data_IF_763344829424
#
_entry.id   IF_763344829424
#
_cell.length_a   1.000
_cell.length_b   1.000
_cell.length_c   1.000
_cell.angle_alpha   90.00
_cell.angle_beta   90.00
_cell.angle_gamma   90.00
#
_symmetry.space_group_name_H-M   'P 1'
#
loop_
_entity.id
_entity.type
_entity.pdbx_description
1 polymer ?
#
# COMPACT_ATOMS: atom_id res chain seq x y z
N UNK A 1 -1.18 14.27 -12.99
CA UNK A 1 -0.35 13.63 -12.01
C UNK A 1 1.31 13.44 -12.47
N UNK A 2 2.28 13.46 -11.59
CA UNK A 2 3.72 12.88 -11.95
C UNK A 2 3.85 11.12 -11.93
N UNK A 3 4.85 11.03 -12.74
CA UNK A 3 5.06 9.80 -12.56
C UNK A 3 6.39 9.37 -11.87
N UNK A 4 6.57 8.49 -11.87
CA UNK A 4 7.70 7.89 -11.36
C UNK A 4 8.26 6.74 -11.71
N UNK A 5 9.51 6.32 -11.76
CA UNK A 5 9.95 4.69 -11.97
C UNK A 5 10.03 3.94 -11.33
N UNK A 6 9.42 2.39 -11.14
CA UNK A 6 9.24 1.58 -9.98
C UNK A 6 10.48 0.75 -10.55
N UNK A 7 11.04 1.21 -8.27
CA UNK A 7 12.45 0.76 -8.84
C UNK A 7 13.35 1.26 -10.12
N UNK A 8 14.30 -0.13 -10.49
CA UNK A 8 14.77 0.10 -12.13
C UNK A 8 14.36 -0.84 -12.65
N UNK A 9 12.98 -1.12 -13.00
CA UNK A 9 12.41 -1.39 -13.88
C UNK A 9 12.07 -1.05 -15.73
N UNK A 10 12.56 0.28 -15.63
CA UNK A 10 12.01 1.22 -16.11
C UNK A 10 10.29 1.69 -16.60
N UNK A 11 9.46 0.82 -16.10
CA UNK A 11 7.82 0.99 -15.74
C UNK A 11 7.73 2.34 -15.00
N UNK A 12 7.08 3.06 -15.44
CA UNK A 12 6.53 4.40 -15.07
C UNK A 12 4.93 4.33 -14.34
N UNK A 13 4.85 4.61 -13.16
CA UNK A 13 3.99 4.24 -12.60
C UNK A 13 3.92 5.62 -11.58
N UNK A 14 2.03 6.47 -11.83
CA UNK A 14 1.77 7.40 -11.04
C UNK A 14 2.24 7.51 -9.77
N UNK A 15 2.77 9.03 -9.33
CA UNK A 15 3.41 8.51 -7.58
C UNK A 15 2.27 8.52 -6.18
N UNK A 16 0.98 8.86 -7.31
CA UNK A 16 0.00 8.80 -6.43
C UNK A 16 -0.74 7.26 -6.44
N UNK A 17 -0.85 6.78 -6.27
CA UNK A 17 -1.24 4.99 -6.14
C UNK A 17 -2.88 5.23 -6.05
N UNK A 18 -3.63 4.37 -6.18
CA UNK A 18 -4.88 4.20 -5.92
C UNK A 18 -5.51 2.78 -5.37
N UNK A 19 -5.75 2.89 -4.10
CA UNK A 19 -6.15 1.07 -3.20
C UNK A 19 -7.54 0.95 -3.38
N UNK A 20 -8.11 0.09 -3.75
CA UNK A 20 -8.91 -0.50 -4.00
C UNK A 20 -9.49 -1.17 -2.99
N UNK A 21 -9.02 -1.16 -1.81
CA UNK A 21 -9.59 -2.27 -0.74
C UNK A 21 -11.27 -2.21 -0.60
N UNK A 22 -11.89 -1.69 -0.02
CA UNK A 22 -12.89 -1.26 0.07
C UNK A 22 -14.16 -0.97 -1.41
N UNK A 23 -13.59 -1.18 -1.97
CA UNK A 23 -14.44 -1.47 -3.62
C UNK A 23 -15.15 -2.57 -3.54
N UNK A 24 -16.20 -2.69 -3.75
CA UNK A 24 -17.48 -3.55 -3.76
C UNK A 24 -17.92 -3.95 -2.17
N UNK A 25 -17.68 -3.21 -1.19
CA UNK A 25 -18.07 -3.68 -0.51
C UNK A 25 -18.36 -2.52 0.72
N UNK A 26 -17.71 -1.51 1.57
CA UNK A 26 -18.13 -0.14 2.19
C UNK A 26 -18.03 1.28 0.70
N UNK A 27 -17.28 0.49 -0.55
CA UNK A 27 -17.20 1.40 -1.31
C UNK A 27 -18.29 0.92 -2.42
N UNK A 28 -19.50 0.96 -2.38
CA UNK A 28 -20.13 0.19 -3.73
C UNK A 28 -19.32 0.59 -5.13
N UNK A 29 -19.84 -0.57 -6.16
CA UNK A 29 -19.58 -0.26 -7.50
C UNK A 29 -19.67 0.74 -8.41
N UNK A 30 -20.67 1.90 -8.30
CA UNK A 30 -20.80 2.94 -8.97
C UNK A 30 -19.98 3.98 -8.62
N UNK A 31 -20.16 4.22 -6.85
CA UNK A 31 -18.93 5.08 -6.31
C UNK A 31 -17.50 4.40 -6.91
N UNK A 32 -17.05 2.89 -6.85
CA UNK A 32 -15.92 2.61 -7.22
C UNK A 32 -15.61 3.04 -8.50
N UNK A 33 -16.49 2.99 -9.83
CA UNK A 33 -16.01 3.41 -10.97
C UNK A 33 -16.07 4.44 -10.88
N UNK A 34 -16.92 5.62 -10.32
CA UNK A 34 -16.46 6.96 -10.28
C UNK A 34 -15.09 7.18 -9.79
N UNK A 35 -14.31 6.91 -8.66
CA UNK A 35 -13.52 7.42 -8.15
C UNK A 35 -12.36 6.99 -9.13
N UNK A 36 -12.66 5.43 -9.75
CA UNK A 36 -11.72 4.83 -10.46
C UNK A 36 -11.10 5.36 -11.85
N UNK A 37 -12.60 5.95 -12.72
CA UNK A 37 -12.57 6.39 -13.43
C UNK A 37 -12.18 8.47 -13.83
N UNK A 38 -12.29 8.71 -12.70
CA UNK A 38 -11.47 10.13 -11.93
C UNK A 38 -9.98 10.05 -11.87
N UNK A 39 -10.18 8.99 -11.60
CA UNK A 39 -8.04 8.72 -11.02
C UNK A 39 -7.33 8.76 -12.46
N UNK A 40 -7.86 7.47 -13.31
CA UNK A 40 -7.37 7.56 -15.19
C UNK A 40 -7.14 8.92 -15.82
N UNK A 41 -8.52 10.02 -15.05
CA UNK A 41 -8.72 11.28 -16.03
C UNK A 41 -7.65 12.07 -15.61
N UNK A 42 -7.22 12.14 -14.10
CA UNK A 42 -5.93 12.66 -13.30
C UNK A 42 -4.96 12.06 -14.06
N UNK A 43 -4.59 11.49 -14.79
CA UNK A 43 -3.32 10.76 -15.16
C UNK A 43 -2.55 9.65 -14.32
N UNK A 44 -3.79 9.45 -13.55
CA UNK A 44 -3.42 8.07 -12.40
C UNK A 44 -3.19 6.83 -13.10
N UNK A 45 -2.53 5.86 -12.90
CA UNK A 45 -1.90 4.33 -13.56
C UNK A 45 -1.39 3.60 -12.42
N UNK A 46 -1.55 3.56 -11.28
CA UNK A 46 -1.09 2.53 -10.38
C UNK A 46 -2.12 2.55 -9.47
N UNK A 47 -2.91 1.24 -9.85
CA UNK A 47 -4.28 0.91 -9.28
C UNK A 47 -3.98 -0.53 -8.12
N UNK A 48 -3.72 -0.97 -6.97
CA UNK A 48 -3.15 -1.95 -5.78
C UNK A 48 -4.77 -2.25 -5.51
N UNK A 49 -4.74 -3.82 -5.06
CA UNK A 49 -5.97 -4.73 -4.84
C UNK A 49 -5.25 -5.71 -3.77
N UNK A 50 -6.17 -6.43 -3.62
CA UNK A 50 -5.38 -7.79 -2.50
C UNK A 50 -6.74 -9.22 -2.84
N UNK A 51 -6.24 -10.31 -2.83
CA UNK A 51 -7.09 -11.50 -2.86
C UNK A 51 -8.52 -11.61 -1.99
N UNK A 52 -7.66 -10.75 -0.65
CA UNK A 52 -8.06 -11.23 0.44
C UNK A 52 -8.97 -9.92 1.00
N UNK A 53 -8.82 -8.76 0.29
CA UNK A 53 -9.43 -7.88 1.03
C UNK A 53 -11.26 -7.60 0.95
N UNK A 54 -11.56 -7.05 2.14
CA UNK A 54 -12.82 -6.62 2.55
C UNK A 54 -13.38 -8.01 3.28
N UNK A 55 -13.44 -8.90 3.60
CA UNK A 55 -13.68 -9.69 4.34
C UNK A 55 -14.18 -9.34 5.72
N UNK A 56 -13.30 -8.56 6.39
CA UNK A 56 -13.81 -8.28 7.81
C UNK A 56 -14.94 -7.07 7.96
N UNK A 57 -15.31 -6.71 6.35
CA UNK A 57 -16.57 -5.74 6.82
C UNK A 57 -17.91 -5.58 6.57
N UNK A 58 -18.01 -7.01 6.95
CA UNK A 58 -19.28 -7.71 7.01
C UNK A 58 -19.82 -8.82 6.99
N UNK A 59 -21.37 -9.30 7.75
CA UNK A 59 -21.23 -10.96 7.10
C UNK A 59 -21.63 -10.98 5.74
N UNK A 60 -21.05 -12.28 5.31
CA UNK A 60 -21.11 -12.33 3.72
C UNK A 60 -19.75 -12.01 3.06
N UNK A 61 -18.89 -11.06 3.72
CA UNK A 61 -18.21 -10.94 3.16
C UNK A 61 -17.16 -11.59 3.27
N UNK A 62 -16.37 -12.30 2.02
CA UNK A 62 -15.18 -13.70 2.30
C UNK A 62 -13.94 -13.17 1.65
N UNK A 63 -14.04 -12.38 0.96
CA UNK A 63 -12.71 -12.17 0.87
C UNK A 63 -12.63 -12.01 -1.65
N UNK A 64 -11.92 -10.88 -1.60
CA UNK A 64 -12.14 -11.05 -3.41
C UNK A 64 -13.35 -10.00 -3.73
N UNK A 65 -14.01 -9.63 -3.35
CA UNK A 65 -15.22 -8.63 -3.55
C UNK A 65 -14.21 -7.31 -4.26
N UNK A 66 -13.48 -7.00 -3.53
CA UNK A 66 -12.18 -5.58 -4.45
C UNK A 66 -11.80 -6.13 -5.89
N UNK A 67 -11.14 -7.63 -6.05
CA UNK A 67 -11.03 -7.73 -6.99
C UNK A 67 -11.84 -7.69 -8.30
N UNK A 68 -13.18 -8.23 -7.78
CA UNK A 68 -13.85 -8.43 -8.75
C UNK A 68 -15.13 -7.70 -8.83
N UNK A 69 -14.70 -6.22 -8.50
CA UNK A 69 -15.36 -5.57 -8.92
C UNK A 69 -14.31 -4.29 -9.89
N UNK A 70 -12.76 -4.73 -9.60
CA UNK A 70 -12.00 -4.44 -10.24
C UNK A 70 -11.76 -4.63 -11.77
N UNK A 71 -12.18 -6.41 -11.67
CA UNK A 71 -12.72 -7.30 -13.10
C UNK A 71 -13.51 -6.57 -13.84
N UNK A 72 -14.79 -6.11 -13.06
CA UNK A 72 -15.72 -5.48 -14.44
C UNK A 72 -15.32 -3.90 -14.78
N UNK A 73 -14.69 -3.37 -13.77
CA UNK A 73 -14.03 -2.29 -14.09
C UNK A 73 -12.84 -2.30 -15.65
N UNK A 74 -11.94 -3.33 -15.28
CA UNK A 74 -11.05 -3.56 -16.07
C UNK A 74 -11.03 -3.89 -17.96
N UNK A 75 -12.62 -4.87 -18.14
CA UNK A 75 -12.53 -5.28 -19.04
C UNK A 75 -12.15 -4.34 -20.35
N UNK A 76 -12.30 -2.78 -20.25
CA UNK A 76 -12.28 -1.96 -21.26
C UNK A 76 -10.99 -0.97 -20.83
N UNK A 77 -10.23 -1.51 -19.93
CA UNK A 77 -9.13 -0.53 -19.04
C UNK A 77 -8.03 -1.58 -18.85
N UNK A 78 -7.91 -2.66 -19.16
CA UNK A 78 -6.51 -3.03 -18.31
C UNK A 78 -5.44 -2.84 -19.02
N UNK A 79 -5.32 -2.32 -20.07
CA UNK A 79 -3.93 -1.81 -21.09
C UNK A 79 -3.65 -0.08 -20.38
N UNK A 80 -4.54 0.26 -19.54
CA UNK A 80 -4.40 1.91 -18.81
C UNK A 80 -3.82 1.89 -17.71
N UNK A 81 -3.50 0.71 -17.34
CA UNK A 81 -3.52 0.63 -16.08
C UNK A 81 -1.99 -0.27 -15.26
N UNK A 82 -1.09 0.29 -14.07
CA UNK A 82 -0.28 -1.02 -13.32
C UNK A 82 -1.11 -1.24 -12.71
N UNK A 83 -1.83 -2.72 -12.67
CA UNK A 83 -2.54 -3.41 -12.01
C UNK A 83 -1.30 -4.40 -10.42
N UNK A 84 -1.78 -4.24 -9.44
CA UNK A 84 -1.06 -4.25 -8.52
C UNK A 84 -2.10 -5.75 -7.51
N UNK A 85 -2.04 -7.02 -7.38
CA UNK A 85 -2.56 -8.06 -6.20
C UNK A 85 -1.81 -8.43 -5.36
N UNK A 86 -1.98 -9.32 -4.21
CA UNK A 86 -1.27 -9.41 -3.55
C UNK A 86 -1.96 -11.05 -2.90
N UNK A 87 -1.02 -12.12 -2.33
CA UNK A 87 -1.34 -13.47 -2.00
C UNK A 87 -1.05 -13.76 -0.61
N UNK A 88 -1.06 -14.55 0.08
CA UNK A 88 -0.25 -15.05 1.12
C UNK A 88 -1.19 -14.55 2.64
N UNK A 89 -2.45 -13.53 2.36
CA UNK A 89 -3.13 -13.51 3.52
C UNK A 89 -4.45 -14.12 3.35
N UNK A 90 -5.00 -14.91 2.55
CA UNK A 90 -6.40 -15.72 2.60
C UNK A 90 -6.90 -15.89 3.96
N UNK A 91 -7.44 -15.67 4.09
CA UNK A 91 -8.67 -15.89 5.36
C UNK A 91 -9.43 -17.03 4.96
N UNK A 92 -9.72 -18.72 5.33
CA UNK A 92 -10.40 -19.89 4.74
C UNK A 92 -11.51 -19.79 5.89
N UNK A 93 -11.79 -18.91 6.79
CA UNK A 93 -12.87 -19.26 7.77
C UNK A 93 -12.75 -17.48 8.22
N UNK A 94 -13.33 -16.75 7.29
CA UNK A 94 -13.74 -15.20 7.78
C UNK A 94 -14.72 -14.72 8.87
N UNK A 95 -15.48 -15.79 9.02
CA UNK A 95 -17.16 -15.49 9.78
C UNK A 95 -16.18 -16.06 11.59
N UNK A 96 -15.18 -16.84 11.57
CA UNK A 96 -14.69 -17.17 12.86
C UNK A 96 -13.94 -16.44 13.46
N UNK A 97 -13.17 -15.01 12.47
CA UNK A 97 -12.33 -14.22 13.28
C UNK A 97 -12.51 -12.49 12.97
N UNK A 98 -13.74 -12.53 12.45
CA UNK A 98 -14.52 -11.30 12.22
C UNK A 98 -14.87 -10.39 13.60
N UNK A 99 -15.23 -11.08 14.61
CA UNK A 99 -15.54 -11.08 15.90
C UNK A 99 -14.38 -11.32 16.82
N UNK A 100 -13.22 -12.10 16.96
CA UNK A 100 -12.48 -12.30 17.71
C UNK A 100 -11.38 -11.25 17.89
N UNK A 101 -10.48 -10.97 18.86
CA UNK A 101 -9.55 -10.45 19.24
C UNK A 101 -8.17 -10.96 18.34
N UNK A 102 -7.54 -10.52 17.95
CA UNK A 102 -6.28 -11.14 17.14
C UNK A 102 -6.08 -10.92 15.77
N UNK A 103 -4.60 -11.45 15.06
CA UNK A 103 -4.52 -11.51 13.56
C UNK A 103 -5.43 -13.01 13.16
N UNK A 104 -5.71 -13.08 12.20
CA UNK A 104 -6.31 -13.97 11.30
C UNK A 104 -5.16 -15.16 11.22
N UNK A 105 -5.63 -16.45 11.36
CA UNK A 105 -4.88 -17.08 10.52
C UNK A 105 -4.11 -17.52 8.92
N UNK A 106 -3.64 -16.58 8.31
CA UNK A 106 -3.69 -16.68 7.11
C UNK A 106 -3.00 -17.64 6.11
N UNK A 107 -3.24 -17.71 5.09
CA UNK A 107 -3.11 -19.28 3.90
C UNK A 107 -1.20 -19.05 3.85
N UNK A 108 -0.78 -18.70 4.10
CA UNK A 108 0.72 -18.38 4.16
C UNK A 108 0.92 -18.39 3.08
N UNK A 109 2.84 -18.53 2.15
CA UNK A 109 3.54 -18.04 1.53
C UNK A 109 4.25 -19.54 0.81
N UNK A 110 3.59 -20.72 1.14
CA UNK A 110 3.77 -21.93 0.31
C UNK A 110 3.75 -21.62 -0.80
N UNK A 111 4.47 -22.46 -1.52
CA UNK A 111 4.59 -22.56 -3.42
C UNK A 111 2.88 -22.05 -3.94
N UNK A 112 2.54 -23.73 -3.44
CA UNK A 112 1.65 -23.90 -4.15
C UNK A 112 0.22 -23.02 -3.50
N UNK A 113 0.17 -22.55 -2.36
CA UNK A 113 -0.73 -21.84 -2.22
C UNK A 113 -0.90 -20.06 -3.15
N UNK A 114 0.57 -19.90 -3.21
CA UNK A 114 0.73 -18.47 -4.17
C UNK A 114 0.59 -18.52 -5.48
N UNK A 115 0.49 -19.80 -5.94
CA UNK A 115 -0.22 -20.07 -7.36
C UNK A 115 -1.50 -20.30 -7.44
N UNK A 116 -1.77 -20.90 -6.81
CA UNK A 116 -3.82 -21.86 -6.24
C UNK A 116 -4.38 -19.93 -6.69
N UNK A 117 -3.67 -18.92 -5.52
CA UNK A 117 -4.51 -17.62 -4.82
C UNK A 117 -3.92 -16.67 -6.06
N UNK A 118 -2.79 -16.63 -6.71
CA UNK A 118 -2.95 -16.07 -7.81
C UNK A 118 -3.80 -16.31 -9.27
N UNK A 119 -4.34 -17.36 -9.09
CA UNK A 119 -4.52 -18.19 -10.49
C UNK A 119 -6.37 -17.60 -10.54
N UNK A 120 -6.85 -17.56 -8.90
CA UNK A 120 -8.46 -17.29 -8.78
C UNK A 120 -8.21 -15.74 -8.84
N UNK A 121 -7.01 -15.20 -8.25
CA UNK A 121 -6.82 -13.31 -8.67
C UNK A 121 -7.21 -12.97 -10.00
N UNK A 122 -6.04 -13.65 -10.87
CA UNK A 122 -6.50 -13.40 -12.11
C UNK A 122 -8.38 -13.70 -12.68
N UNK A 123 -8.71 -14.65 -12.32
CA UNK A 123 -10.12 -15.12 -12.44
C UNK A 123 -10.70 -13.71 -11.95
N UNK A 124 -10.73 -13.42 -11.50
CA UNK A 124 -11.76 -12.21 -10.65
C UNK A 124 -11.27 -10.98 -11.12
N UNK A 125 -10.10 -10.75 -11.32
CA UNK A 125 -9.36 -9.63 -12.07
C UNK A 125 -9.90 -9.65 -13.27
N UNK A 126 -10.02 -10.67 -14.41
CA UNK A 126 -10.83 -11.17 -16.22
C UNK A 126 -9.42 -10.70 -16.52
N UNK A 127 -7.88 -10.62 -16.07
CA UNK A 127 -6.89 -10.77 -17.07
C UNK A 127 -6.12 -11.83 -16.70
N UNK A 128 -5.09 -12.14 -17.97
CA UNK A 128 -3.85 -13.11 -17.74
C UNK A 128 -2.73 -12.45 -17.26
N UNK A 129 -2.36 -11.84 -16.59
CA UNK A 129 -1.34 -11.42 -15.70
C UNK A 129 -1.57 -10.04 -14.60
N UNK A 130 -1.30 -9.79 -13.57
CA UNK A 130 -0.70 -8.59 -13.13
C UNK A 130 0.51 -7.80 -13.10
N UNK A 131 0.83 -6.77 -13.34
CA UNK A 131 2.24 -5.88 -13.16
C UNK A 131 2.76 -5.78 -12.14
N UNK A 132 2.54 -6.46 -10.89
CA UNK A 132 2.82 -6.45 -9.65
C UNK A 132 2.09 -7.52 -8.36
N UNK A 133 2.93 -8.61 -8.18
CA UNK A 133 2.23 -9.59 -7.34
C UNK A 133 3.41 -9.01 -5.82
N UNK A 134 2.20 -9.11 -4.50
CA UNK A 134 3.15 -9.23 -3.21
C UNK A 134 2.84 -10.37 -2.70
N UNK A 135 4.00 -10.47 -1.75
CA UNK A 135 3.74 -11.05 -0.86
C UNK A 135 3.05 -10.24 0.17
N UNK A 136 1.65 -10.72 0.54
CA UNK A 136 0.93 -9.63 1.71
C UNK A 136 1.00 -9.11 2.84
N UNK A 137 1.77 -10.30 3.33
CA UNK A 137 2.20 -10.79 4.61
C UNK A 137 3.29 -11.48 5.20
N UNK A 138 4.48 -11.24 5.46
CA UNK A 138 5.85 -12.53 5.70
C UNK A 138 5.22 -13.32 6.42
N UNK A 139 5.43 -14.61 5.34
CA UNK A 139 5.45 -15.93 6.23
C UNK A 139 6.64 -16.37 6.85
N UNK A 140 6.94 -16.83 7.92
CA UNK A 140 8.15 -17.42 8.63
C UNK A 140 8.12 -18.57 8.98
N UNK A 141 6.87 -19.64 8.33
CA UNK A 141 6.63 -20.81 8.51
C UNK A 141 7.04 -21.42 7.58
N UNK A 142 7.22 -21.25 6.34
CA UNK A 142 7.74 -21.62 4.75
C UNK A 142 8.96 -21.22 4.68
N UNK A 143 9.66 -22.31 4.01
CA UNK A 143 10.98 -21.90 3.89
C UNK A 143 11.24 -20.51 2.37
N UNK A 144 12.13 -19.45 2.78
CA UNK A 144 12.08 -18.76 1.53
C UNK A 144 12.15 -18.96 0.57
N UNK A 145 13.07 -20.00 0.27
CA UNK A 145 13.34 -21.00 -1.26
C UNK A 145 12.03 -21.12 -2.27
N UNK A 146 11.26 -22.00 -1.34
CA UNK A 146 10.22 -22.73 -1.70
C UNK A 146 9.21 -21.54 -1.95
N UNK A 147 9.05 -21.04 -1.32
CA UNK A 147 8.18 -19.02 -1.62
C UNK A 147 8.71 -18.14 -2.88
N UNK A 148 10.07 -18.65 -3.34
CA UNK A 148 10.74 -17.33 -4.52
C UNK A 148 11.32 -18.51 -5.52
N UNK A 149 11.31 -19.73 -5.37
CA UNK A 149 11.17 -20.17 -6.64
C UNK A 149 9.25 -20.37 -7.12
N UNK A 150 8.64 -20.61 -6.69
CA UNK A 150 7.43 -20.66 -6.78
C UNK A 150 6.90 -18.67 -7.68
N UNK A 151 7.37 -17.71 -7.00
CA UNK A 151 7.07 -16.22 -7.19
C UNK A 151 8.14 -16.63 -8.97
N UNK A 152 9.44 -16.83 -8.89
CA UNK A 152 10.09 -17.31 -10.09
C UNK A 152 9.46 -17.90 -11.24
N UNK A 153 8.79 -18.86 -10.81
CA UNK A 153 8.15 -19.66 -12.10
C UNK A 153 6.20 -18.94 -12.03
N UNK A 154 6.13 -17.93 -11.75
CA UNK A 154 5.31 -17.12 -11.75
C UNK A 154 5.30 -16.28 -12.87
N UNK A 155 6.73 -15.63 -12.60
CA UNK A 155 7.26 -14.20 -13.88
C UNK A 155 7.86 -15.20 -14.64
N UNK A 156 8.04 -16.77 -14.68
CA UNK A 156 8.72 -17.17 -15.97
C UNK A 156 7.32 -17.18 -16.65
N UNK A 157 6.45 -17.58 -15.76
CA UNK A 157 4.87 -18.22 -16.75
C UNK A 157 3.87 -16.92 -17.61
N UNK A 158 4.60 -15.77 -17.33
CA UNK A 158 4.03 -14.59 -17.78
C UNK A 158 2.90 -14.17 -17.25
N UNK A 159 2.54 -14.66 -16.08
CA UNK A 159 1.22 -13.94 -15.26
C UNK A 159 1.97 -13.33 -14.20
N UNK A 160 3.28 -12.55 -14.21
CA UNK A 160 3.58 -11.58 -12.87
C UNK A 160 4.75 -11.01 -13.99
N UNK A 161 4.20 -9.72 -13.98
CA UNK A 161 5.74 -8.76 -14.20
C UNK A 161 7.08 -8.76 -13.20
N UNK A 162 6.35 -8.24 -12.29
CA UNK A 162 7.35 -7.72 -11.18
C UNK A 162 6.96 -8.31 -9.70
N UNK A 163 7.56 -8.30 -8.80
CA UNK A 163 7.84 -9.15 -7.53
C UNK A 163 7.37 -7.44 -6.57
N UNK A 164 6.64 -8.15 -5.35
CA UNK A 164 6.85 -6.84 -4.20
C UNK A 164 6.59 -7.83 -3.08
N UNK A 165 6.84 -7.56 -2.00
CA UNK A 165 6.83 -7.96 -0.65
C UNK A 165 6.31 -6.85 0.35
N UNK A 166 5.05 -7.20 1.37
CA UNK A 166 4.51 -6.23 1.64
C UNK A 166 4.69 -6.71 3.61
N UNK A 167 4.48 -5.85 4.75
CA UNK A 167 4.79 -5.92 5.76
C UNK A 167 5.56 -7.28 6.39
N UNK A 168 6.39 -6.75 6.10
CA UNK A 168 7.90 -7.68 5.95
C UNK A 168 9.38 -6.20 6.78
N UNK A 169 10.08 -7.01 7.27
CA UNK A 169 11.21 -6.84 8.24
C UNK A 169 12.23 -6.51 7.01
N UNK A 170 13.14 -5.35 7.35
CA UNK A 170 14.21 -5.27 6.67
C UNK A 170 15.38 -5.98 6.19
N UNK A 171 15.70 -7.23 7.94
CA UNK A 171 16.76 -8.31 7.82
C UNK A 171 16.23 -9.20 6.53
N UNK A 172 14.66 -9.80 6.67
CA UNK A 172 13.86 -10.60 6.07
C UNK A 172 14.32 -10.13 4.25
N UNK A 173 14.10 -8.67 4.05
CA UNK A 173 14.21 -8.23 2.75
C UNK A 173 15.47 -8.44 2.13
N UNK A 174 16.54 -8.02 2.99
CA UNK A 174 17.76 -8.85 2.51
C UNK A 174 17.94 -9.68 2.44
N UNK A 175 17.95 -11.12 2.77
CA UNK A 175 17.68 -12.39 3.03
C UNK A 175 17.07 -12.94 1.06
N UNK A 176 15.61 -12.34 1.39
CA UNK A 176 14.92 -12.53 -0.03
C UNK A 176 15.54 -12.41 -1.02
N UNK A 177 16.64 -11.05 -0.95
CA UNK A 177 16.85 -10.39 -2.42
C UNK A 177 18.83 -10.78 -2.54
N UNK A 178 19.52 -11.34 -1.37
CA UNK A 178 20.25 -12.19 -1.53
C UNK A 178 20.12 -14.04 -1.79
N UNK A 179 19.14 -14.03 -1.79
CA UNK A 179 18.27 -15.72 -2.08
C UNK A 179 18.46 -15.35 -3.35
N UNK A 180 17.71 -13.99 -4.19
CA UNK A 180 17.17 -14.22 -5.55
C UNK A 180 18.61 -14.04 -6.60
N UNK A 181 19.06 -12.98 -5.69
CA UNK A 181 20.62 -13.23 -6.37
C UNK A 181 21.74 -14.41 -6.47
N UNK A 182 21.42 -15.50 -5.79
CA UNK A 182 22.51 -16.69 -5.80
C UNK A 182 21.47 -17.68 -6.92
N UNK A 183 20.43 -17.17 -7.03
CA UNK A 183 19.39 -18.63 -7.67
C UNK A 183 18.93 -18.01 -8.75
N UNK A 184 19.68 -16.95 -8.92
CA UNK A 184 19.46 -15.87 -10.52
C UNK A 184 17.59 -15.46 -10.66
N UNK A 185 16.86 -15.73 -9.73
CA UNK A 185 15.47 -15.22 -9.59
C UNK A 185 15.11 -13.86 -9.28
N UNK A 186 14.02 -13.49 -9.97
CA UNK A 186 13.30 -12.01 -10.07
C UNK A 186 12.88 -11.79 -8.33
N UNK A 187 14.08 -10.64 -8.10
CA UNK A 187 14.07 -10.18 -6.96
C UNK A 187 12.83 -8.80 -6.27
N UNK A 188 12.00 -8.90 -5.67
CA UNK A 188 11.65 -7.86 -4.88
C UNK A 188 11.91 -6.61 -5.55
N UNK A 189 11.09 -5.59 -6.59
CA UNK A 189 10.96 -4.44 -6.72
C UNK A 189 10.24 -3.26 -6.05
N UNK A 190 9.61 -3.39 -5.10
CA UNK A 190 8.51 -2.81 -4.00
C UNK A 190 8.57 -3.43 -2.93
N UNK A 191 8.49 -2.57 -2.01
CA UNK A 191 8.36 -2.81 -0.19
C UNK A 191 6.86 -2.22 -0.27
N UNK A 192 5.40 -2.35 0.10
CA UNK A 192 4.87 -1.97 0.56
C UNK A 192 4.37 -1.68 1.95
N UNK A 193 4.15 -0.83 2.76
CA UNK A 193 4.41 -0.59 4.12
C UNK A 193 3.78 0.45 4.35
N UNK A 194 3.21 0.19 5.70
CA UNK A 194 2.61 1.67 6.00
C UNK A 194 3.73 2.84 7.04
N UNK A 195 3.23 3.54 5.90
CA UNK A 195 3.92 4.93 6.01
C UNK A 195 3.43 6.38 6.58
N UNK A 196 3.35 6.72 7.14
CA UNK A 196 3.20 8.49 7.26
C UNK A 196 3.88 9.30 8.01
N UNK A 197 3.07 10.53 8.38
CA UNK A 197 4.07 11.36 8.55
C UNK A 197 4.48 11.35 9.76
N UNK A 198 3.42 10.56 10.94
CA UNK A 198 3.79 10.40 12.46
C UNK A 198 5.31 9.24 12.00
N UNK A 199 5.72 9.40 13.15
CA UNK A 199 7.09 8.15 13.44
C UNK A 199 6.37 6.98 14.67
N UNK A 200 6.31 5.91 14.49
CA UNK A 200 6.38 5.08 15.46
C UNK A 200 7.11 5.12 16.90
N UNK A 201 6.05 5.45 17.60
CA UNK A 201 6.80 5.56 18.98
C UNK A 201 7.86 4.24 19.23
N UNK A 202 9.38 4.59 20.39
CA UNK A 202 9.75 3.26 20.90
C UNK A 202 9.00 2.72 21.33
N UNK A 203 9.87 1.14 20.78
CA UNK A 203 9.58 -0.05 21.31
C UNK A 203 8.43 -0.42 20.68
N UNK A 204 7.32 0.30 19.64
CA UNK A 204 6.48 0.13 18.63
C UNK A 204 6.69 -1.22 17.94
N UNK A 205 5.57 -2.11 17.50
CA UNK A 205 5.41 -3.47 17.20
C UNK A 205 6.14 -2.52 15.13
N UNK A 206 7.47 -1.97 14.76
CA UNK A 206 7.49 -2.46 13.22
C UNK A 206 7.76 -3.36 12.28
N UNK A 207 7.32 -3.94 12.55
CA UNK A 207 6.99 -5.52 11.38
C UNK A 207 6.26 -4.71 10.18
N UNK A 208 5.22 -4.01 10.16
CA UNK A 208 4.39 -3.88 8.82
C UNK A 208 4.39 -1.88 8.85
N UNK A 209 5.76 -1.44 9.75
CA UNK A 209 5.53 0.18 9.62
C UNK A 209 6.75 0.38 9.17
N UNK A 210 7.04 1.36 8.39
CA UNK A 210 8.54 1.82 8.11
C UNK A 210 9.02 2.62 9.22
N UNK A 211 10.24 2.30 9.42
CA UNK A 211 11.40 2.72 11.02
C UNK A 211 12.45 3.28 9.93
N UNK A 212 12.92 4.14 11.00
CA UNK A 212 14.36 4.76 10.33
C UNK A 212 15.37 3.49 9.90
N UNK A 213 15.29 2.38 10.09
CA UNK A 213 15.91 1.62 9.50
C UNK A 213 15.98 1.10 7.96
N UNK A 214 14.33 0.77 8.29
CA UNK A 214 13.89 0.62 6.83
C UNK A 214 14.08 2.20 6.03
N UNK A 215 13.82 3.59 6.23
CA UNK A 215 14.31 4.37 5.40
C UNK A 215 15.34 4.56 5.14
N UNK A 216 16.34 4.16 6.11
CA UNK A 216 17.72 4.00 5.99
C UNK A 216 18.34 3.08 4.52
N UNK A 217 17.74 1.57 5.21
CA UNK A 217 17.61 0.96 4.01
C UNK A 217 17.58 1.08 2.22
N UNK A 218 16.11 1.57 2.61
CA UNK A 218 15.18 2.34 0.98
C UNK A 218 16.75 3.35 0.15
N UNK A 219 16.80 4.20 0.74
CA UNK A 219 17.78 5.41 0.21
C UNK A 219 19.05 4.73 -0.35
N UNK A 220 19.31 3.77 0.19
CA UNK A 220 20.94 2.98 -0.17
C UNK A 220 20.68 1.71 -1.02
N UNK A 221 18.97 1.31 -1.53
CA UNK A 221 19.00 0.53 -2.52
C UNK A 221 17.72 1.00 -3.54
N UNK A 222 17.95 1.56 -4.18
CA UNK A 222 16.73 2.58 -5.12
C UNK A 222 16.13 1.45 -6.07
N UNK A 223 16.81 0.47 -6.13
CA UNK A 223 15.87 -0.70 -7.25
C UNK A 223 14.69 -1.37 -5.80
N UNK A 224 14.59 -0.80 -5.28
CA UNK A 224 13.04 -1.02 -4.18
C UNK A 224 12.52 0.52 -3.98
N UNK A 225 11.32 0.01 -4.39
CA UNK A 225 10.29 1.56 -4.67
C UNK A 225 9.73 1.46 -3.36
N UNK A 226 9.54 2.34 -2.09
CA UNK A 226 8.58 2.25 -1.31
C UNK A 226 7.36 2.24 -1.23
N UNK A 227 6.27 1.76 -1.32
CA UNK A 227 4.82 1.83 -1.52
C UNK A 227 3.94 2.27 -0.68
N UNK A 228 3.82 3.00 0.12
CA UNK A 228 3.34 3.84 1.12
C UNK A 228 1.90 4.07 1.59
N UNK A 229 1.11 2.53 2.30
CA UNK A 229 -0.18 2.70 2.44
C UNK A 229 -0.29 3.18 4.00
N UNK A 230 -1.72 3.43 3.82
CA UNK A 230 -2.21 4.07 5.24
C UNK A 230 -1.63 5.40 5.51
N UNK A 231 -1.09 6.19 4.31
CA UNK A 231 -0.68 7.91 4.65
C UNK A 231 -1.52 8.69 5.85
N UNK A 232 -2.48 8.38 5.40
CA UNK A 232 -3.26 9.51 6.67
C UNK A 232 -4.20 8.76 7.76
N UNK A 233 -3.21 7.78 8.30
CA UNK A 233 -4.04 7.04 9.43
C UNK A 233 -5.36 6.54 9.62
N UNK A 234 -6.05 6.11 8.04
CA UNK A 234 -7.29 5.99 9.09
C UNK A 234 -8.37 7.80 9.04
N UNK A 235 -7.66 8.84 8.64
CA UNK A 235 -8.35 9.81 8.84
C UNK A 235 -8.45 10.62 10.17
N UNK A 236 -7.18 10.13 10.60
CA UNK A 236 -6.70 10.83 12.27
C UNK A 236 -6.15 12.08 12.21
N UNK A 237 -5.49 12.74 11.00
CA UNK A 237 -4.90 13.88 11.21
C UNK A 237 -6.27 15.08 10.72
N UNK A 238 -7.06 14.68 10.16
CA UNK A 238 -8.35 15.63 9.65
C UNK A 238 -9.42 15.35 10.85
N UNK A 239 -9.51 14.51 11.46
CA UNK A 239 -10.44 14.15 12.83
C UNK A 239 -9.81 13.61 14.07
N UNK A 240 -9.68 14.80 15.07
CA UNK A 240 -9.65 14.00 16.53
C UNK A 240 -10.09 13.01 17.00
N UNK A 241 -11.38 12.79 16.88
CA UNK A 241 -11.97 11.31 16.76
C UNK A 241 -11.43 10.27 16.51
N UNK A 242 -11.04 10.13 15.77
CA UNK A 242 -10.46 8.69 14.69
C UNK A 242 -8.83 8.63 15.27
N UNK A 243 -8.15 9.63 16.09
CA UNK A 243 -7.19 9.33 17.26
C UNK A 243 -7.40 8.02 18.04
N UNK A 244 -8.49 7.91 18.26
CA UNK A 244 -9.08 6.33 19.05
C UNK A 244 -8.88 5.19 18.33
N UNK A 245 -8.52 5.18 16.70
CA UNK A 245 -8.46 4.18 16.32
C UNK A 245 -7.31 3.03 16.72
N UNK A 246 -7.63 1.67 16.50
CA UNK A 246 -6.40 0.50 16.91
C UNK A 246 -4.98 1.26 15.47
N UNK A 247 -4.76 1.71 14.81
CA UNK A 247 -3.98 1.81 13.76
C UNK A 247 -2.78 2.94 14.60
N UNK A 248 -3.37 3.74 15.72
CA UNK A 248 -2.77 4.93 15.93
C UNK A 248 -2.41 4.44 17.04
N UNK A 249 -1.90 3.00 17.78
CA UNK A 249 -1.36 2.67 18.93
C UNK A 249 0.20 2.95 19.06
N UNK A 250 0.29 2.19 17.74
CA UNK A 250 1.87 2.82 17.60
C UNK A 250 2.32 4.06 17.36
N UNK A 251 1.91 5.26 17.60
CA UNK A 251 2.55 6.67 17.22
C UNK A 251 1.46 7.16 18.23
N UNK A 252 1.40 7.06 19.52
CA UNK A 252 0.96 7.94 20.43
C UNK A 252 1.80 8.01 21.21
N UNK A 253 2.19 9.50 21.49
CA UNK A 253 2.72 10.06 22.82
C UNK A 253 2.98 11.94 22.35
N UNK A 254 4.26 12.05 22.83
CA UNK A 254 4.31 13.74 22.56
C UNK A 254 5.14 14.03 21.30
N UNK A 255 5.62 13.27 20.73
CA UNK A 255 6.05 13.48 19.36
C UNK A 255 4.89 13.07 18.06
N UNK A 256 3.93 12.79 18.71
CA UNK A 256 3.16 12.65 17.52
C UNK A 256 2.10 13.80 18.04
N UNK A 257 1.73 14.16 19.21
CA UNK A 257 0.40 15.59 19.54
C UNK A 257 1.74 16.40 18.92
N UNK A 258 3.29 16.71 19.03
CA UNK A 258 3.42 18.17 18.35
C UNK A 258 3.55 17.70 16.81
N UNK A 259 4.09 16.79 16.08
CA UNK A 259 3.49 16.43 14.71
C UNK A 259 1.86 16.83 14.41
N UNK A 260 0.99 16.33 14.86
CA UNK A 260 -0.48 17.05 14.93
C UNK A 260 -0.52 18.59 14.94
N UNK A 261 -0.08 19.21 15.98
CA UNK A 261 -0.30 20.25 16.19
C UNK A 261 0.41 21.57 15.12
N UNK A 262 1.58 20.64 14.11
CA UNK A 262 2.55 21.44 13.05
C UNK A 262 1.47 21.21 12.03
N UNK A 263 1.01 20.40 11.49
CA UNK A 263 0.20 19.65 10.16
C UNK A 263 -0.97 20.90 10.69
N UNK A 264 -1.96 20.65 11.81
CA UNK A 264 -3.07 21.46 11.77
C UNK A 264 -2.78 22.93 11.23
N UNK A 265 -1.83 23.53 12.21
CA UNK A 265 -1.46 25.01 12.10
C UNK A 265 -1.10 25.68 10.68
N UNK A 266 0.48 24.44 9.94
CA UNK A 266 -0.36 24.39 8.38
C UNK A 266 -0.57 24.62 7.33
N UNK A 267 -1.93 23.69 8.03
CA UNK A 267 -3.10 23.56 7.39
C UNK A 267 -3.91 24.57 7.07
N UNK A 268 -3.89 25.54 8.75
CA UNK A 268 -4.66 26.94 8.82
C UNK A 268 -3.99 27.92 7.95
N UNK A 269 -2.82 27.86 7.63
CA UNK A 269 -2.08 28.56 7.34
C UNK A 269 -2.08 28.82 5.74
N UNK A 270 -2.21 27.48 5.47
CA UNK A 270 -2.37 27.62 3.63
C UNK A 270 -3.91 27.90 3.45
N UNK A 271 -4.77 27.55 4.06
CA UNK A 271 -6.35 27.14 3.73
C UNK A 271 -6.29 25.75 3.22
N UNK A 272 -5.85 24.63 3.48
CA UNK A 272 -5.93 23.52 3.22
C UNK A 272 -6.75 22.49 4.61
N UNK A 273 -6.42 21.13 3.77
CA UNK A 273 -7.11 20.31 4.89
C UNK A 273 -5.44 19.82 5.43
N UNK A 274 -5.49 19.22 6.65
CA UNK A 274 -4.59 18.21 7.22
C UNK A 274 -4.35 17.23 6.63
N UNK A 275 -4.66 16.49 6.04
CA UNK A 275 -4.69 15.42 5.03
C UNK A 275 -4.19 16.10 3.75
N UNK A 276 -4.61 17.13 3.49
CA UNK A 276 -3.69 17.72 1.93
C UNK A 276 -1.71 18.08 2.50
N UNK A 277 -1.98 18.26 3.51
CA UNK A 277 -0.63 19.00 4.31
C UNK A 277 0.17 17.41 4.28
N UNK A 278 -0.48 16.51 5.00
CA UNK A 278 0.28 15.23 4.82
C UNK A 278 1.08 14.53 3.47
N UNK A 279 -0.46 14.40 2.72
CA UNK A 279 -0.09 14.07 1.37
C UNK A 279 1.11 14.98 0.39
N UNK A 280 0.90 16.22 0.70
CA UNK A 280 1.46 16.72 0.06
C UNK A 280 3.14 16.94 0.71
N UNK A 281 3.51 16.79 1.91
CA UNK A 281 4.36 15.95 2.19
C UNK A 281 5.39 14.93 1.82
N UNK A 282 4.15 13.74 1.60
CA UNK A 282 4.84 12.31 1.12
C UNK A 282 5.13 12.78 -0.29
N UNK A 283 4.21 13.18 -0.87
CA UNK A 283 4.78 13.78 -2.21
C UNK A 283 5.88 14.59 -2.86
N UNK A 284 6.73 15.44 -1.64
CA UNK A 284 7.42 15.37 -1.68
C UNK A 284 8.87 14.83 -1.15
N UNK A 285 8.77 13.75 -0.44
CA UNK A 285 10.00 13.15 -0.50
C UNK A 285 10.63 12.38 -1.46
N UNK A 286 12.44 12.75 -1.50
CA UNK A 286 12.65 12.52 -2.99
C UNK A 286 13.58 11.54 -2.12
N UNK A 287 13.98 11.41 -1.26
CA UNK A 287 15.12 9.74 -0.52
C UNK A 287 14.60 9.31 0.71
N UNK A 288 14.07 8.32 0.74
CA UNK A 288 13.86 7.40 -0.25
C UNK A 288 12.48 8.27 -1.51
N UNK A 289 12.60 7.95 -2.33
CA UNK A 289 10.88 8.33 -3.14
C UNK A 289 10.11 7.30 -3.27
N UNK A 290 9.33 7.19 -3.02
CA UNK A 290 8.00 6.61 -2.53
C UNK A 290 6.37 6.59 -3.41
N UNK A 291 5.74 5.42 -3.68
CA UNK A 291 4.47 5.55 -4.41
C UNK A 291 3.86 5.53 -2.55
N UNK A 292 2.52 6.91 -3.06
CA UNK A 292 1.36 7.30 -1.85
C UNK A 292 0.34 6.66 -2.21
N UNK A 293 0.06 5.65 -1.69
CA UNK A 293 -1.15 4.73 -1.95
C UNK A 293 -2.42 5.42 -1.00
N UNK A 294 -3.19 5.73 -1.91
CA UNK A 294 -4.39 6.07 -0.95
C UNK A 294 -5.81 5.44 -1.21
N UNK A 295 -6.59 5.03 -0.25
CA UNK A 295 -7.90 4.68 -0.52
C UNK A 295 -8.88 5.11 0.14
N UNK A 296 -9.57 6.35 -0.75
CA UNK A 296 -10.70 6.73 -0.48
C UNK A 296 -11.90 5.69 -0.54
N UNK A 297 -13.24 6.25 0.32
CA UNK A 297 -14.34 5.17 0.20
C UNK A 297 -15.46 6.22 -0.32
N UNK A 298 -14.63 7.74 -0.82
CA UNK A 298 -16.20 8.24 -1.69
C UNK A 298 -15.53 8.97 -2.92
N UNK A 299 -16.32 9.62 -3.59
CA UNK A 299 -15.55 10.64 -4.63
C UNK A 299 -14.99 12.16 -4.15
N UNK A 300 -16.10 12.46 -3.08
CA UNK A 300 -15.31 13.55 -2.80
C UNK A 300 -13.74 13.27 -1.40
N UNK A 301 -13.75 12.16 -0.99
CA UNK A 301 -12.54 11.89 -0.26
C UNK A 301 -11.13 11.75 -1.39
N UNK A 302 -11.37 11.37 -2.32
CA UNK A 302 -10.65 11.23 -3.60
C UNK A 302 -10.13 13.12 -3.88
N UNK A 303 -11.24 13.88 -4.29
CA UNK A 303 -10.98 14.82 -4.79
C UNK A 303 -10.08 15.68 -3.60
N UNK A 304 -10.66 15.78 -2.88
CA UNK A 304 -9.59 16.47 -1.62
C UNK A 304 -8.03 15.49 -1.97
N UNK A 305 -7.66 14.17 -1.71
CA UNK A 305 -6.66 13.87 -2.10
C UNK A 305 -5.70 14.41 -3.37
N UNK A 306 -6.37 14.22 -4.90
CA UNK A 306 -6.05 14.54 -5.46
C UNK A 306 -5.60 16.39 -5.46
N UNK A 307 -6.14 17.59 -4.59
CA UNK A 307 -5.90 18.34 -4.68
C UNK A 307 -4.49 18.98 -4.01
N UNK A 308 -4.23 17.74 -3.16
CA UNK A 308 -2.96 17.84 -2.63
C UNK A 308 -1.42 18.05 -3.74
N UNK A 309 -2.25 17.48 -4.74
CA UNK A 309 -0.73 17.34 -6.08
C UNK A 309 -0.70 18.68 -6.38
N UNK A 310 -1.33 19.90 -5.89
CA UNK A 310 -1.19 21.21 -6.52
C UNK A 310 -0.18 22.11 -5.42
N UNK A 311 -0.75 20.92 -4.53
CA UNK A 311 -0.16 21.95 -2.86
C UNK A 311 1.36 22.06 -2.99
N UNK A 312 2.28 23.11 -3.29
CA UNK A 312 4.15 23.13 -3.22
C UNK A 312 4.17 23.48 -1.73
N UNK A 313 4.94 22.84 -1.02
CA UNK A 313 5.49 22.84 0.15
C UNK A 313 6.94 24.11 0.01
N UNK A 314 6.76 24.76 0.74
CA UNK A 314 8.17 25.85 0.34
C UNK A 314 9.46 25.12 1.20
N UNK A 315 10.63 25.28 0.72
CA UNK A 315 12.26 24.60 1.67
C UNK A 315 11.54 24.79 3.40
N UNK A 316 10.94 25.97 3.77
CA UNK A 316 10.58 26.74 5.04
C UNK A 316 9.55 25.72 5.68
N UNK A 317 8.47 25.62 4.68
CA UNK A 317 7.82 24.14 4.76
C UNK A 317 7.62 23.06 5.63
N UNK A 318 8.58 22.42 4.65
CA UNK A 318 9.09 21.17 4.75
C UNK A 318 10.04 21.04 6.14
N UNK A 319 10.74 22.15 6.38
CA UNK A 319 11.71 21.84 7.33
C UNK A 319 11.01 22.37 8.78
N UNK A 320 9.71 23.19 8.60
CA UNK A 320 9.04 23.16 10.10
C UNK A 320 8.18 22.18 10.36
N UNK A 321 7.41 21.02 9.06
CA UNK A 321 7.22 19.66 9.41
C UNK A 321 8.15 18.85 9.76
N UNK A 322 9.77 18.75 8.84
CA UNK A 322 10.54 17.57 10.00
C UNK A 322 11.15 18.21 10.87
N UNK A 323 11.26 19.49 11.17
CA UNK A 323 11.56 19.60 13.05
C UNK A 323 10.32 19.11 13.98
N UNK A 324 9.21 18.63 13.73
CA UNK A 324 8.49 18.35 14.29
C UNK A 324 8.98 17.22 15.42
N UNK A 325 8.41 17.44 16.23
CA UNK A 325 8.79 16.30 17.39
C UNK A 325 10.11 16.00 17.73
N UNK A 326 11.07 16.45 17.23
CA UNK A 326 12.86 16.38 17.73
C UNK A 326 13.15 17.22 18.93
#
# INVERSE_FOLDING_TARGET
MQTMELGRTGEQVSQLALGAMLMGTSTGEDEAFAILDRYLDAGGSFVDTANCYAWWTGPGNTGGESEEVLGRWLTSRRGKVFLATKGSAWVDDPARFRDQPGEPRYSGAAGETLRRELDASLRRLGTDHVDLYYVHVDDLATPLEETLEALAGLVAAGKVRHLGWSNVRTWRLERIRALCERHGWPAPVAVQQQHSYLRPRPGANTRSIVDDEQLHHLRHNPELTLVAYSPLLKGGYGDPARRAHPVMNEYRGEDAEARFAVVADLATQLGVTPNQVVLAWLLHQTSPTAVTLIGPRTLPQFEEALSALELKLTGEQLTYLDSAGA
#
